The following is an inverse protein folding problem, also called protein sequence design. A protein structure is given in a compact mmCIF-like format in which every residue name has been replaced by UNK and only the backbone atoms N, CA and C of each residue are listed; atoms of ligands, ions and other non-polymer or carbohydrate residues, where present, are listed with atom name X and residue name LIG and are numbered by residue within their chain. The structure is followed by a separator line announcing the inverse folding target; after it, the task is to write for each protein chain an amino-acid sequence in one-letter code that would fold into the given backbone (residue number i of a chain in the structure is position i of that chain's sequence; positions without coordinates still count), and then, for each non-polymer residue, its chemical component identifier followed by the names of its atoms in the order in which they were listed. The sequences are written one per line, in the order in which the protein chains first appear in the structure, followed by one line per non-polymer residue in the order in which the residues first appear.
data_IF_557525408036
#
_entry.id   IF_557525408036
#
_cell.length_a   1.000
_cell.length_b   1.000
_cell.length_c   1.000
_cell.angle_alpha   90.00
_cell.angle_beta   90.00
_cell.angle_gamma   90.00
#
_symmetry.space_group_name_H-M   'P 1'
#
loop_
_entity.id
_entity.type
_entity.pdbx_description
1 polymer ?
#
# COMPACT_ATOMS: atom_id res chain seq x y z
N UNK A 1 -7.21 12.56 -12.28
CA UNK A 1 -6.64 12.31 -11.33
C UNK A 1 -5.25 12.04 -11.56
N UNK A 2 -4.92 11.61 -9.98
CA UNK A 2 -3.56 11.20 -9.87
C UNK A 2 -2.86 9.26 -10.09
N UNK A 3 -2.05 8.92 -10.58
CA UNK A 3 -1.89 7.90 -10.72
C UNK A 3 -2.12 6.66 -9.40
N UNK A 4 -2.06 7.49 -8.48
CA UNK A 4 -2.85 6.75 -7.04
C UNK A 4 -4.16 7.47 -6.39
N UNK A 5 -5.08 7.57 -7.55
CA UNK A 5 -6.15 7.95 -6.66
C UNK A 5 -7.08 7.05 -6.07
N UNK A 6 -7.28 7.29 -4.92
CA UNK A 6 -8.42 6.34 -4.11
C UNK A 6 -9.66 6.26 -4.77
N UNK A 7 -10.11 7.86 -4.30
CA UNK A 7 -11.48 8.43 -5.18
C UNK A 7 -11.10 8.36 -6.94
N UNK A 8 -11.35 7.22 -7.61
CA UNK A 8 -11.46 7.65 -8.94
C UNK A 8 -12.76 8.06 -9.47
N UNK A 9 -14.25 7.85 -8.79
CA UNK A 9 -15.72 8.36 -9.41
C UNK A 9 -16.01 8.75 -7.69
N UNK A 10 -17.81 9.37 -7.48
CA UNK A 10 -18.24 9.74 -6.88
C UNK A 10 -18.12 8.68 -5.53
N UNK A 11 -17.71 8.44 -4.06
CA UNK A 11 -17.39 7.81 -3.14
C UNK A 11 -17.87 8.26 -1.83
N UNK A 12 -18.30 7.20 -1.02
CA UNK A 12 -18.26 7.79 0.34
C UNK A 12 -17.03 7.43 0.90
N UNK A 13 -16.58 7.80 1.82
CA UNK A 13 -15.23 6.97 3.17
C UNK A 13 -15.89 6.25 4.87
N UNK A 14 -15.36 5.11 5.07
CA UNK A 14 -15.38 5.08 6.75
C UNK A 14 -13.90 5.69 7.06
N UNK A 15 -13.89 6.29 7.85
CA UNK A 15 -12.69 6.89 8.52
C UNK A 15 -12.54 6.51 10.55
N UNK A 16 -11.85 5.38 10.13
CA UNK A 16 -11.30 4.77 11.57
C UNK A 16 -10.66 5.27 12.48
N UNK A 17 -10.59 5.98 13.70
CA UNK A 17 -10.01 6.55 14.24
C UNK A 17 -10.10 4.86 15.36
N UNK A 18 -8.41 4.72 16.09
CA UNK A 18 -7.78 3.82 17.07
C UNK A 18 -6.82 4.09 17.65
N UNK A 19 -6.70 3.31 18.91
CA UNK A 19 -5.16 3.72 19.34
C UNK A 19 -4.61 2.21 19.47
N UNK A 20 -3.24 1.98 19.32
CA UNK A 20 -2.16 1.34 19.21
C UNK A 20 -1.39 1.86 19.88
N UNK A 21 -0.73 0.64 20.59
CA UNK A 21 0.21 0.84 21.57
C UNK A 21 2.11 0.55 20.32
N UNK A 22 3.16 0.93 20.89
CA UNK A 22 4.47 0.76 20.11
C UNK A 22 5.36 -0.44 19.95
N UNK A 23 4.58 -1.46 20.86
CA UNK A 23 4.99 -2.58 20.96
C UNK A 23 4.88 -3.41 19.66
N UNK A 24 5.68 -4.53 19.46
CA UNK A 24 5.26 -4.94 18.26
C UNK A 24 3.73 -6.02 18.09
N UNK A 25 3.50 -6.28 18.67
CA UNK A 25 2.24 -7.37 19.17
C UNK A 25 1.37 -6.27 18.84
N UNK A 26 1.14 -5.09 19.16
CA UNK A 26 0.23 -4.58 18.32
C UNK A 26 0.26 -3.55 17.41
N UNK A 27 1.36 -3.57 17.14
CA UNK A 27 1.59 -3.43 15.51
C UNK A 27 1.28 -4.55 14.48
N UNK A 28 1.43 -5.59 14.98
CA UNK A 28 0.82 -6.99 14.24
C UNK A 28 -0.66 -6.94 14.06
N UNK A 29 -1.22 -7.03 15.28
CA UNK A 29 -2.99 -6.72 15.60
C UNK A 29 -3.08 -6.13 14.62
N UNK A 30 -2.67 -4.69 14.72
CA UNK A 30 -3.57 -3.49 13.78
C UNK A 30 -2.96 -4.05 11.88
N UNK A 31 -1.69 -4.94 11.88
CA UNK A 31 -1.83 -5.42 10.33
C UNK A 31 -2.57 -6.06 9.92
N UNK A 32 -3.04 -7.25 10.88
CA UNK A 32 -4.16 -8.03 10.45
C UNK A 32 -4.98 -7.88 10.08
N UNK A 33 -6.30 -6.40 10.90
CA UNK A 33 -7.43 -5.99 10.71
C UNK A 33 -7.48 -5.08 9.48
N UNK A 34 -6.40 -3.99 9.07
CA UNK A 34 -6.10 -3.53 8.37
C UNK A 34 -5.93 -4.12 6.95
N UNK A 35 -5.12 -5.27 6.77
CA UNK A 35 -5.81 -5.89 5.37
C UNK A 35 -6.79 -6.87 5.17
N UNK A 36 -7.98 -7.03 6.23
CA UNK A 36 -9.36 -7.23 6.34
C UNK A 36 -9.81 -6.34 5.52
N UNK A 37 -9.68 -5.13 6.29
CA UNK A 37 -10.48 -3.64 5.69
C UNK A 37 -9.72 -3.84 4.24
N UNK A 38 -8.99 -3.72 3.75
CA UNK A 38 -8.18 -3.95 2.48
C UNK A 38 -8.92 -4.82 1.49
N UNK A 39 -9.21 -6.17 1.88
CA UNK A 39 -9.99 -6.75 1.21
C UNK A 39 -11.41 -6.72 0.84
N UNK A 40 -12.04 -6.30 2.24
CA UNK A 40 -13.37 -5.65 2.21
C UNK A 40 -13.83 -4.41 1.15
N UNK A 41 -12.60 -3.48 1.68
CA UNK A 41 -13.16 -2.61 0.33
C UNK A 41 -12.70 -2.71 -1.16
N UNK A 42 -11.34 -3.64 -1.24
CA UNK A 42 -11.29 -4.20 -2.90
C UNK A 42 -12.15 -5.24 -3.45
N UNK A 43 -13.41 -6.01 -2.03
CA UNK A 43 -14.39 -6.75 -3.08
C UNK A 43 -15.70 -5.64 -3.35
N UNK A 44 -15.63 -4.54 -3.24
CA UNK A 44 -16.43 -3.79 -3.47
C UNK A 44 -16.14 -2.53 -4.95
N UNK A 45 -15.15 -3.06 -5.49
CA UNK A 45 -13.91 -2.26 -5.90
C UNK A 45 -13.39 -0.71 -6.19
N UNK A 46 -13.54 -0.14 -4.27
CA UNK A 46 -12.86 1.06 -3.70
C UNK A 46 -11.89 0.85 -4.17
N UNK A 47 -11.20 1.47 -3.00
CA UNK A 47 -9.39 1.81 -2.32
C UNK A 47 -9.60 2.30 -1.62
N UNK A 48 -8.45 2.16 -0.43
CA UNK A 48 -8.36 2.74 0.64
C UNK A 48 -7.32 4.24 0.34
N UNK A 49 -7.43 4.95 1.39
CA UNK A 49 -6.71 5.67 1.37
C UNK A 49 -4.94 5.18 1.72
N UNK A 50 -4.06 6.52 0.96
CA UNK A 50 -2.65 5.46 1.21
C UNK A 50 -1.95 5.68 2.59
N UNK A 51 -2.42 4.57 3.23
CA UNK A 51 -1.65 4.76 4.82
C UNK A 51 -0.38 4.71 4.94
N UNK A 52 -0.16 5.68 6.10
CA UNK A 52 1.22 5.77 6.37
C UNK A 52 1.86 4.33 7.08
N UNK A 53 1.50 3.75 7.15
CA UNK A 53 1.94 2.07 7.37
C UNK A 53 1.36 1.47 6.29
N UNK A 54 2.25 0.49 5.64
CA UNK A 54 1.94 -0.24 4.72
C UNK A 54 1.63 -1.66 5.07
N UNK A 55 0.74 -1.59 5.92
CA UNK A 55 0.37 -2.76 5.92
C UNK A 55 -0.34 -3.94 4.66
N UNK A 56 -1.10 -3.08 4.12
CA UNK A 56 -1.90 -4.01 2.48
C UNK A 56 -0.53 -4.64 2.36
N UNK A 57 -1.16 -6.05 2.11
CA UNK A 57 -0.16 -7.21 0.95
C UNK A 57 0.46 -6.78 -0.67
N UNK A 58 1.47 -6.80 -1.10
CA UNK A 58 1.47 -6.35 -2.61
C UNK A 58 0.31 -6.74 -3.55
N UNK A 59 -0.46 -7.38 -3.40
CA UNK A 59 -1.52 -7.79 -4.18
C UNK A 59 -2.76 -7.41 -4.18
N UNK A 60 -2.80 -7.18 -2.88
CA UNK A 60 -4.09 -5.92 -2.11
C UNK A 60 -4.14 -4.37 -2.83
N UNK A 61 -2.40 -3.92 -2.58
CA UNK A 61 -2.03 -2.64 -3.19
C UNK A 61 -2.33 -2.63 -4.78
N UNK A 62 -1.99 -3.76 -5.23
CA UNK A 62 -2.25 -3.34 -7.00
C UNK A 62 -3.73 -3.62 -7.59
N UNK A 63 -4.36 -5.04 -6.67
CA UNK A 63 -6.19 -4.76 -6.74
C UNK A 63 -6.71 -3.70 -6.29
N UNK A 64 -6.15 -2.34 -5.92
CA UNK A 64 -7.25 -1.28 -5.31
C UNK A 64 -6.26 -0.55 -5.78
N UNK A 65 -5.30 -0.37 -6.41
CA UNK A 65 -4.33 0.71 -7.56
C UNK A 65 -3.99 -0.10 -8.72
N UNK A 66 -4.80 0.27 -9.66
CA UNK A 66 -4.36 -1.22 -11.05
C UNK A 66 -3.64 -0.25 -12.16
N UNK A 67 -3.62 1.08 -11.70
CA UNK A 67 -2.53 2.51 -12.41
C UNK A 67 -1.44 2.37 -11.78
N UNK A 68 -1.22 1.36 -10.50
CA UNK A 68 0.38 1.44 -9.78
C UNK A 68 1.30 1.56 -11.05
N UNK A 69 0.80 1.01 -11.73
CA UNK A 69 2.34 0.38 -12.92
C UNK A 69 2.73 1.89 -13.80
N UNK A 70 1.76 2.40 -14.36
CA UNK A 70 2.24 3.54 -14.47
C UNK A 70 2.88 4.68 -13.75
N UNK A 71 3.03 4.64 -12.71
CA UNK A 71 3.67 4.95 -11.60
C UNK A 71 5.38 4.68 -11.26
N UNK A 72 5.04 3.73 -11.24
CA UNK A 72 6.26 2.56 -11.28
C UNK A 72 7.29 2.73 -13.28
N UNK A 73 6.83 2.63 -14.11
CA UNK A 73 7.21 3.14 -15.15
C UNK A 73 7.92 4.45 -14.98
N UNK A 74 6.99 5.65 -14.54
CA UNK A 74 7.62 6.86 -14.65
C UNK A 74 9.00 6.84 -13.63
N UNK A 75 8.50 6.46 -12.50
CA UNK A 75 9.67 6.16 -11.95
C UNK A 75 10.86 5.57 -12.17
N UNK A 76 10.68 4.67 -12.73
CA UNK A 76 11.97 4.24 -13.63
C UNK A 76 12.95 5.07 -14.35
N UNK A 77 12.12 6.12 -14.97
CA UNK A 77 12.68 6.88 -16.13
C UNK A 77 13.10 8.05 -15.36
N UNK A 78 12.47 8.15 -14.09
CA UNK A 78 12.82 10.10 -13.47
C UNK A 78 14.06 9.36 -12.44
N UNK A 79 13.70 8.42 -11.84
CA UNK A 79 14.82 7.74 -10.90
C UNK A 79 15.57 6.31 -10.75
N UNK A 80 16.17 6.27 -12.45
CA UNK A 80 16.65 5.30 -12.86
C UNK A 80 17.68 4.37 -11.77
N UNK A 81 18.35 5.16 -11.21
CA UNK A 81 19.61 4.58 -10.29
C UNK A 81 19.05 4.78 -8.89
N UNK A 82 17.40 3.98 -8.53
CA UNK A 82 16.72 4.00 -7.55
C UNK A 82 16.60 4.24 -5.93
N UNK A 83 16.90 5.56 -6.21
CA UNK A 83 17.80 6.92 -4.89
C UNK A 83 16.49 7.19 -4.11
N UNK A 84 15.35 7.64 -4.57
CA UNK A 84 14.33 8.65 -3.93
C UNK A 84 13.68 6.94 -3.62
N UNK A 85 13.64 6.53 -2.46
CA UNK A 85 13.12 5.08 -2.38
C UNK A 85 12.46 5.46 -0.52
N UNK A 86 11.79 4.77 -0.46
CA UNK A 86 11.07 4.49 1.20
C UNK A 86 10.71 3.19 1.39
N UNK A 87 9.93 2.87 2.80
CA UNK A 87 8.94 1.44 2.84
C UNK A 87 7.77 1.61 1.72
N UNK A 88 7.57 2.42 1.39
CA UNK A 88 6.33 2.24 -0.22
C UNK A 88 6.96 1.48 -1.06
N UNK A 89 7.70 1.94 -1.50
CA UNK A 89 8.37 1.94 -2.98
C UNK A 89 9.30 0.07 -2.98
N UNK A 90 9.61 0.29 -1.25
CA UNK A 90 10.08 -0.94 -1.12
C UNK A 90 9.14 -2.67 -1.05
N UNK A 91 8.22 -2.09 -0.61
CA UNK A 91 7.09 -3.02 -0.25
C UNK A 91 6.19 -3.29 -1.34
N UNK A 92 5.92 -2.16 -2.71
CA UNK A 92 5.18 -2.44 -3.48
C UNK A 92 5.84 -2.29 -5.19
N UNK A 93 7.11 -2.11 -5.12
CA UNK A 93 7.72 -1.62 -6.80
C UNK A 93 8.91 -3.09 -6.72
N UNK A 94 10.10 -2.45 -6.23
CA UNK A 94 11.21 -3.28 -5.71
C UNK A 94 11.38 -4.09 -4.56
N UNK A 95 11.01 -5.19 -3.91
CA UNK A 95 10.50 -5.37 -2.57
C UNK A 95 12.21 -6.19 -2.32
N UNK A 96 12.45 -5.84 -1.28
CA UNK A 96 13.69 -5.98 -1.13
C UNK A 96 13.38 -7.38 -0.41
N UNK A 97 14.21 -8.80 -1.15
CA UNK A 97 14.56 -9.84 -1.14
C UNK A 97 15.81 -10.25 -0.39
N UNK A 98 15.71 -10.51 0.91
CA UNK A 98 17.26 -10.63 1.87
C UNK A 98 17.56 -12.06 1.20
N UNK A 99 18.89 -12.27 0.37
CA UNK A 99 19.37 -13.55 0.03
C UNK A 99 19.49 -14.57 1.30
N UNK A 100 18.25 -15.21 0.72
CA UNK A 100 19.07 -16.30 1.72
C UNK A 100 19.89 -16.89 1.92
N UNK A 101 20.70 -17.15 2.88
CA UNK A 101 21.38 -17.76 2.85
C UNK A 101 21.46 -19.27 3.12
N UNK A 102 22.34 -20.41 2.13
CA UNK A 102 21.49 -21.80 2.20
C UNK A 102 22.08 -22.49 3.23
#
# INVERSE_FOLDING_TARGET
GTYLAWAREEVFAFVVYYKQRTDPASKYAVAVWTRELADAVIAVNGAYYLPYQVHPTADQFHKAYPNAQKLFDLKTKLDPDYKFRNIFWDTYYKPFKPKRNG
#
